data_IF_978816126809
#
_entry.id   IF_978816126809
#
_cell.length_a   1.000
_cell.length_b   1.000
_cell.length_c   1.000
_cell.angle_alpha   90.00
_cell.angle_beta   90.00
_cell.angle_gamma   90.00
#
_symmetry.space_group_name_H-M   'P 1'
#
loop_
_entity.id
_entity.type
_entity.pdbx_description
1 polymer ?
#
# COMPACT_ATOMS: atom_id res chain seq x y z
N UNK A 1 8.38 -3.81 -4.67
CA UNK A 1 7.25 -5.30 -5.32
C UNK A 1 6.40 -4.92 -5.32
N UNK A 2 5.04 -5.24 -6.17
CA UNK A 2 3.94 -4.59 -6.12
C UNK A 2 3.31 -6.22 -5.49
N UNK A 3 2.25 -6.68 -4.81
CA UNK A 3 1.52 -7.71 -4.50
C UNK A 3 0.64 -7.78 -5.47
N UNK A 4 -0.05 -7.06 -5.79
CA UNK A 4 -1.14 -7.40 -6.85
C UNK A 4 -1.38 -5.91 -7.78
N UNK A 5 -1.73 -6.27 -8.78
CA UNK A 5 -2.77 -4.71 -9.33
C UNK A 5 -4.10 -4.94 -10.20
N UNK A 6 -4.54 -4.45 -8.91
CA UNK A 6 -6.12 -4.21 -9.24
C UNK A 6 -6.46 -3.16 -8.46
N UNK A 7 -8.05 -3.47 -8.07
CA UNK A 7 -8.43 -2.75 -7.29
C UNK A 7 -9.20 -3.40 -5.76
N UNK A 8 -8.91 -3.59 -4.75
CA UNK A 8 -9.85 -3.52 -3.44
C UNK A 8 -10.59 -3.42 -3.30
N UNK A 9 -11.87 -2.92 -3.59
CA UNK A 9 -13.39 -2.67 -3.16
C UNK A 9 -14.12 -2.76 -2.26
N UNK A 10 -13.79 -4.13 -1.64
CA UNK A 10 -14.97 -4.92 -0.56
C UNK A 10 -13.93 -5.25 0.54
N UNK A 11 -14.19 -5.90 2.31
CA UNK A 11 -13.37 -6.78 2.80
C UNK A 11 -13.18 -8.02 2.00
N UNK A 12 -13.92 -8.55 1.23
CA UNK A 12 -13.94 -9.79 0.96
C UNK A 12 -12.63 -9.95 -0.64
N UNK A 13 -12.64 -8.85 -1.11
CA UNK A 13 -11.31 -8.87 -1.71
C UNK A 13 -9.77 -8.59 -1.21
N UNK A 14 -10.10 -7.71 0.35
CA UNK A 14 -8.58 -8.11 0.90
C UNK A 14 -8.53 -9.47 1.72
N UNK A 15 -9.69 -9.99 2.06
CA UNK A 15 -9.22 -11.55 2.33
C UNK A 15 -9.22 -12.38 1.44
N UNK A 16 -9.28 -12.08 0.31
CA UNK A 16 -8.84 -13.28 -0.79
C UNK A 16 -7.44 -12.98 -1.43
N UNK A 17 -6.30 -11.57 -1.45
CA UNK A 17 -5.28 -11.43 -1.11
C UNK A 17 -4.68 -12.00 -0.10
N UNK A 18 -5.21 -11.64 1.32
CA UNK A 18 -4.54 -12.18 2.43
C UNK A 18 -4.31 -13.78 2.16
N UNK A 19 -5.17 -14.68 2.01
CA UNK A 19 -5.31 -15.56 1.73
C UNK A 19 -3.98 -16.19 0.24
N UNK A 20 -4.48 -15.52 -0.67
CA UNK A 20 -3.42 -15.75 -1.55
C UNK A 20 -1.70 -15.44 -1.35
N UNK A 21 -1.56 -14.15 -0.78
CA UNK A 21 -0.63 -14.13 0.14
C UNK A 21 -0.07 -15.23 1.12
N UNK A 22 -0.66 -15.90 1.91
CA UNK A 22 -0.41 -16.77 2.93
C UNK A 22 -0.17 -18.11 2.12
N UNK A 23 -1.16 -18.43 1.22
CA UNK A 23 -0.49 -19.63 0.07
C UNK A 23 0.27 -19.43 -0.63
N UNK A 24 1.59 -18.28 -0.48
CA UNK A 24 2.45 -17.78 -1.41
C UNK A 24 2.49 -18.18 -2.85
N UNK A 25 0.92 -17.66 -3.35
CA UNK A 25 0.24 -17.65 -4.66
C UNK A 25 0.69 -15.76 -5.44
N UNK A 26 0.49 -14.79 -4.12
CA UNK A 26 1.08 -13.43 -4.19
C UNK A 26 2.27 -12.88 -3.53
N UNK A 27 2.90 -12.41 -4.05
CA UNK A 27 4.33 -11.99 -3.34
C UNK A 27 3.89 -10.73 -2.00
N UNK A 28 4.52 -11.00 -0.64
CA UNK A 28 4.52 -10.24 0.07
C UNK A 28 5.29 -9.17 -0.15
N UNK A 29 5.54 -7.74 0.90
CA UNK A 29 6.49 -6.90 1.03
C UNK A 29 6.73 -7.58 2.50
N UNK A 30 8.03 -7.76 2.42
CA UNK A 30 8.78 -7.88 3.49
C UNK A 30 10.09 -7.18 4.03
N UNK A 31 10.02 -5.89 3.35
CA UNK A 31 11.00 -4.62 3.55
C UNK A 31 10.21 -3.53 2.74
N UNK A 32 10.79 -2.58 3.52
CA UNK A 32 10.32 -1.01 3.28
C UNK A 32 11.29 -1.14 1.77
N UNK A 33 9.93 -0.57 0.97
CA UNK A 33 10.66 0.00 -0.24
C UNK A 33 11.70 0.83 -0.65
N UNK A 34 12.50 0.95 -1.41
CA UNK A 34 13.49 1.55 -1.85
C UNK A 34 12.99 2.86 -2.56
N UNK A 35 13.82 4.15 -2.43
CA UNK A 35 13.53 4.98 -3.36
C UNK A 35 12.98 5.02 -4.91
N UNK A 36 13.68 4.13 -5.08
CA UNK A 36 13.57 3.49 -6.85
C UNK A 36 12.05 2.27 -6.98
N UNK A 37 11.76 1.72 -5.77
CA UNK A 37 10.34 1.22 -5.65
C UNK A 37 9.24 2.08 -5.46
N UNK A 38 9.70 3.57 -4.87
CA UNK A 38 8.32 4.35 -4.67
C UNK A 38 8.16 4.90 -5.51
N UNK A 39 9.30 5.38 -6.66
CA UNK A 39 8.53 6.09 -7.69
C UNK A 39 7.47 5.11 -8.52
N UNK A 40 7.83 3.91 -8.77
CA UNK A 40 6.84 3.05 -9.50
C UNK A 40 5.27 3.04 -8.77
N UNK A 41 5.17 3.83 -7.77
CA UNK A 41 3.58 3.47 -7.29
C UNK A 41 2.67 4.28 -7.94
N UNK A 42 1.21 3.71 -8.24
CA UNK A 42 0.89 4.19 -9.33
C UNK A 42 -0.53 3.39 -9.08
N UNK A 43 -1.37 4.25 -9.26
CA UNK A 43 -2.89 3.71 -9.56
C UNK A 43 -3.10 2.30 -9.65
N UNK A 44 -3.84 1.17 -8.70
CA UNK A 44 -3.72 -0.16 -8.89
C UNK A 44 -2.73 -0.57 -8.41
N UNK A 45 -1.63 0.02 -7.64
CA UNK A 45 -0.80 -1.07 -7.18
C UNK A 45 -1.30 -1.29 -5.54
N UNK A 46 -1.30 -2.63 -5.58
CA UNK A 46 -2.00 -3.35 -3.97
C UNK A 46 -0.63 -3.86 -3.39
N UNK A 47 -0.60 -3.56 -2.17
CA UNK A 47 0.87 -3.92 -1.63
C UNK A 47 0.35 -4.64 -0.07
N UNK A 48 0.80 -5.83 0.33
CA UNK A 48 0.18 -6.42 1.34
C UNK A 48 1.60 -7.10 2.30
N UNK A 49 1.78 -6.59 3.59
CA UNK A 49 2.90 -6.99 4.37
C UNK A 49 2.48 -7.40 5.37
N UNK A 50 3.25 -8.16 5.98
CA UNK A 50 3.51 -8.63 7.41
C UNK A 50 3.99 -7.61 8.39
N UNK A 51 3.49 -7.11 9.53
CA UNK A 51 4.24 -5.72 10.38
C UNK A 51 5.63 -6.75 11.10
N UNK A 52 5.44 -7.73 11.35
CA UNK A 52 7.18 -7.97 12.12
C UNK A 52 8.07 -8.38 10.66
N UNK A 53 7.35 -9.53 9.88
CA UNK A 53 8.46 -9.80 8.65
C UNK A 53 8.79 -8.54 7.95
N UNK A 54 8.21 -7.73 7.52
CA UNK A 54 8.59 -6.82 7.64
C UNK A 54 9.02 -5.12 7.67
N UNK A 55 9.26 -5.33 9.19
CA UNK A 55 9.76 -4.30 10.62
C UNK A 55 9.00 -3.55 10.33
N UNK A 56 7.54 -3.13 9.68
CA UNK A 56 6.74 -1.90 9.42
C UNK A 56 5.87 -2.02 10.27
N UNK A 57 5.33 -1.11 10.70
CA UNK A 57 3.90 -0.90 11.13
C UNK A 57 2.96 0.34 10.61
N UNK A 58 3.61 0.86 9.92
CA UNK A 58 2.70 1.98 9.35
C UNK A 58 3.78 2.25 7.85
N UNK A 59 2.62 2.08 6.47
CA UNK A 59 3.51 2.79 5.13
C UNK A 59 3.64 3.99 5.05
N UNK A 60 5.04 3.78 4.22
CA UNK A 60 5.54 5.05 3.90
C UNK A 60 5.98 5.27 2.39
N UNK A 61 5.65 5.60 1.35
CA UNK A 61 5.52 5.66 0.05
C UNK A 61 6.11 6.94 -0.71
N UNK A 62 6.50 8.16 0.74
CA UNK A 62 6.89 9.41 0.15
C UNK A 62 6.01 10.17 -0.37
N UNK A 63 4.38 10.09 -0.75
CA UNK A 63 3.48 10.63 -1.04
C UNK A 63 2.89 11.75 0.01
N UNK A 64 2.42 13.06 -0.29
CA UNK A 64 2.00 13.79 0.73
C UNK A 64 0.12 13.18 0.67
N UNK A 65 -0.24 12.88 1.79
CA UNK A 65 -1.91 12.48 1.84
C UNK A 65 -2.33 13.37 2.21
N UNK A 66 -3.57 13.00 2.10
CA UNK A 66 -4.79 14.40 3.09
C UNK A 66 -4.76 13.64 4.43
N UNK A 67 -5.94 14.03 6.00
CA UNK A 67 -6.11 13.11 6.39
C UNK A 67 -7.13 12.28 5.93
N UNK A 68 -7.18 11.00 6.84
CA UNK A 68 -7.68 10.04 7.01
C UNK A 68 -9.65 10.27 6.47
N UNK A 69 -10.52 9.55 5.85
CA UNK A 69 -11.38 9.39 5.59
C UNK A 69 -12.22 7.50 5.80
N UNK A 70 -12.88 7.52 6.79
CA UNK A 70 -13.51 6.08 6.88
C UNK A 70 -14.28 5.54 5.97
N UNK A 71 -14.05 4.68 5.30
CA UNK A 71 -15.73 3.87 4.64
C UNK A 71 -14.89 2.72 4.90
N UNK A 72 -16.61 1.96 5.52
CA UNK A 72 -16.48 1.07 6.11
C UNK A 72 -15.46 0.58 6.96
N UNK A 73 -14.79 -0.39 6.68
CA UNK A 73 -13.54 -0.86 7.49
C UNK A 73 -12.05 -0.60 6.73
N UNK A 74 -12.62 0.08 5.47
CA UNK A 74 -11.21 0.98 4.74
C UNK A 74 -11.03 2.60 5.80
N UNK A 75 -9.75 2.97 5.20
CA UNK A 75 -9.07 4.28 5.91
C UNK A 75 -8.54 4.38 4.26
N UNK A 76 -8.97 5.90 3.86
CA UNK A 76 -9.01 6.40 2.79
C UNK A 76 -8.37 7.91 2.55
N UNK A 77 -6.97 7.91 1.19
CA UNK A 77 -6.32 9.52 1.38
C UNK A 77 -6.53 9.71 0.33
N UNK A 78 -6.95 10.79 0.35
CA UNK A 78 -6.34 11.55 -1.56
C UNK A 78 -4.98 12.01 -1.35
N UNK A 79 -4.27 11.93 -1.96
CA UNK A 79 -3.04 12.33 -2.86
C UNK A 79 -2.87 13.84 -2.98
N UNK A 80 -2.83 14.41 -2.09
CA UNK A 80 -2.24 16.29 -2.60
C UNK A 80 -1.15 16.65 -2.91
N UNK A 81 -1.04 17.26 -3.93
CA UNK A 81 -0.27 18.00 -4.74
C UNK A 81 0.36 18.95 -3.82
N UNK A 82 1.66 18.32 -3.79
CA UNK A 82 2.19 18.83 -2.52
C UNK A 82 3.11 20.31 -3.10
N UNK A 83 2.71 21.76 -3.22
CA UNK A 83 3.81 22.40 -3.63
C UNK A 83 4.59 22.37 -2.29
N UNK A 84 5.28 21.94 -2.58
CA UNK A 84 6.80 21.92 -1.54
C UNK A 84 8.03 22.44 -2.56
N UNK A 85 8.92 23.05 -3.30
CA UNK A 85 9.13 24.13 -3.04
C UNK A 85 10.98 23.69 -3.31
N UNK A 86 11.25 24.92 -4.25
CA UNK A 86 12.83 25.02 -4.71
C UNK A 86 12.58 26.22 -3.37
N UNK A 87 13.68 25.25 -2.41
CA UNK A 87 14.27 26.30 -0.78
C UNK A 87 15.29 25.71 -0.49
#
# INVERSE_FOLDING_TARGET
MVTYHGRVSTPADAIILFEACRLGLLPRVQRRLSPNERQSIESGSVFVWDEREAGMRRWTDGKSWSSSRVSGVFLSYREMVGNYGKG
#
